data_IF_364441788396
#
_entry.id   IF_364441788396
#
_cell.length_a   1.000
_cell.length_b   1.000
_cell.length_c   1.000
_cell.angle_alpha   90.00
_cell.angle_beta   90.00
_cell.angle_gamma   90.00
#
_symmetry.space_group_name_H-M   'P 1'
#
loop_
_entity.id
_entity.type
_entity.pdbx_description
1 polymer ?
#
# COMPACT_ATOMS: atom_id res chain seq x y z
N UNK A 1 -26.46 -17.97 -41.84
CA UNK A 1 -26.90 -17.28 -40.63
C UNK A 1 -25.85 -17.66 -39.59
N UNK A 2 -25.61 -18.69 -39.34
CA UNK A 2 -24.77 -19.43 -38.43
C UNK A 2 -23.69 -18.83 -37.81
N UNK A 3 -22.96 -18.35 -38.50
CA UNK A 3 -21.71 -18.33 -38.69
C UNK A 3 -21.38 -16.75 -38.04
N UNK A 4 -22.36 -16.04 -37.89
CA UNK A 4 -22.63 -14.66 -37.43
C UNK A 4 -22.53 -14.47 -36.03
N UNK A 5 -23.75 -15.51 -35.19
CA UNK A 5 -23.93 -16.29 -33.59
C UNK A 5 -22.53 -16.38 -33.47
N UNK A 6 -22.00 -16.94 -33.78
CA UNK A 6 -20.38 -17.40 -33.35
C UNK A 6 -19.41 -17.08 -32.99
N UNK A 7 -19.17 -15.49 -33.99
CA UNK A 7 -18.62 -14.44 -33.91
C UNK A 7 -18.63 -13.36 -32.64
N UNK A 8 -20.47 -13.11 -32.36
CA UNK A 8 -21.10 -12.26 -31.77
C UNK A 8 -20.82 -13.04 -30.15
N UNK A 9 -20.61 -14.48 -29.78
CA UNK A 9 -20.29 -15.30 -28.60
C UNK A 9 -19.06 -15.32 -28.34
N UNK A 10 -17.97 -15.42 -29.18
CA UNK A 10 -17.09 -14.94 -29.08
C UNK A 10 -16.32 -13.18 -28.57
N UNK A 11 -16.92 -12.48 -28.99
CA UNK A 11 -16.79 -11.46 -28.05
C UNK A 11 -17.72 -11.04 -27.01
N UNK A 12 -18.17 -11.57 -26.79
CA UNK A 12 -19.25 -11.46 -25.54
C UNK A 12 -18.26 -12.62 -24.46
N UNK A 13 -17.61 -13.61 -24.85
CA UNK A 13 -16.62 -13.99 -24.00
C UNK A 13 -15.31 -13.36 -23.54
N UNK A 14 -14.71 -12.49 -24.77
CA UNK A 14 -13.49 -11.87 -24.77
C UNK A 14 -14.17 -10.58 -23.67
N UNK A 15 -15.04 -9.77 -24.06
CA UNK A 15 -15.23 -8.32 -23.15
C UNK A 15 -15.54 -9.24 -21.27
N UNK A 16 -16.12 -10.31 -20.84
CA UNK A 16 -16.45 -10.81 -20.12
C UNK A 16 -14.38 -11.01 -19.20
N UNK A 17 -13.79 -11.64 -19.96
CA UNK A 17 -12.48 -11.58 -19.58
C UNK A 17 -11.80 -10.14 -19.43
N UNK A 18 -12.18 -9.36 -19.67
CA UNK A 18 -11.16 -7.73 -19.73
C UNK A 18 -11.42 -7.52 -18.05
N UNK A 19 -12.72 -7.85 -17.46
CA UNK A 19 -12.44 -7.22 -16.19
C UNK A 19 -11.53 -8.13 -15.25
N UNK A 20 -11.06 -8.89 -15.16
CA UNK A 20 -9.86 -8.95 -14.14
C UNK A 20 -8.78 -8.16 -14.10
N UNK A 21 -9.80 -6.84 -13.67
CA UNK A 21 -8.56 -5.99 -13.47
C UNK A 21 -7.68 -6.68 -11.70
N UNK A 22 -6.54 -7.49 -12.03
CA UNK A 22 -5.76 -7.55 -11.10
C UNK A 22 -5.59 -6.72 -10.30
N UNK A 23 -6.39 -6.19 -8.79
CA UNK A 23 -5.82 -5.05 -7.56
C UNK A 23 -4.73 -5.62 -7.64
N UNK A 24 -3.31 -5.90 -8.17
CA UNK A 24 -1.89 -5.58 -7.70
C UNK A 24 -2.52 -4.28 -6.58
N UNK A 25 -2.68 -5.05 -4.87
CA UNK A 25 -2.61 -4.27 -3.70
C UNK A 25 -1.39 -3.97 -3.57
N UNK A 26 -0.28 -3.36 -3.52
CA UNK A 26 0.79 -2.74 -3.15
C UNK A 26 1.05 -2.82 -1.84
N UNK A 27 0.04 -3.83 -1.19
CA UNK A 27 0.35 -4.56 0.00
C UNK A 27 2.52 -4.68 0.05
N UNK A 28 3.11 -3.91 0.88
CA UNK A 28 4.60 -4.63 1.00
C UNK A 28 5.01 -5.96 1.66
N UNK A 29 5.29 -6.69 1.13
CA UNK A 29 5.40 -8.14 1.53
C UNK A 29 5.56 -8.16 2.42
N UNK A 30 6.24 -6.97 3.31
CA UNK A 30 7.32 -6.92 4.85
C UNK A 30 7.02 -5.94 5.21
N UNK A 31 7.04 -5.56 6.45
CA UNK A 31 7.07 -4.10 7.32
C UNK A 31 8.27 -3.79 6.77
N UNK A 32 8.10 -2.65 6.46
CA UNK A 32 9.31 -1.16 6.40
C UNK A 32 9.62 -0.70 7.23
N UNK A 33 10.77 -0.29 7.93
CA UNK A 33 11.08 0.50 9.03
C UNK A 33 12.22 1.49 8.56
N UNK A 34 11.80 2.70 8.82
CA UNK A 34 13.20 3.93 8.97
C UNK A 34 12.96 4.52 9.68
N UNK A 35 14.27 5.22 10.15
CA UNK A 35 14.39 6.33 11.34
C UNK A 35 13.91 7.78 10.49
N UNK A 36 13.15 8.26 11.32
CA UNK A 36 13.08 9.81 11.07
C UNK A 36 13.42 10.64 11.80
N UNK A 37 14.13 11.91 11.61
CA UNK A 37 14.78 12.99 12.46
C UNK A 37 15.63 12.79 13.55
N UNK A 38 16.93 12.19 13.00
CA UNK A 38 18.21 11.36 14.14
C UNK A 38 18.47 12.62 14.51
N UNK A 39 18.49 12.94 15.67
CA UNK A 39 19.30 13.75 16.77
C UNK A 39 18.30 14.64 17.34
N UNK A 40 17.62 15.05 17.07
CA UNK A 40 16.50 15.81 17.28
C UNK A 40 15.40 14.98 18.81
N UNK A 41 14.88 15.76 19.44
CA UNK A 41 13.78 14.97 20.71
C UNK A 41 12.83 14.53 19.83
N UNK A 42 12.89 13.21 20.45
CA UNK A 42 12.07 12.44 20.11
C UNK A 42 10.63 12.76 20.51
N UNK A 43 9.20 13.53 20.40
CA UNK A 43 7.90 13.38 20.66
C UNK A 43 7.17 12.35 20.11
N UNK A 44 6.66 11.57 20.62
CA UNK A 44 5.98 10.34 20.48
C UNK A 44 4.59 10.72 19.52
N UNK A 45 4.07 12.16 19.81
CA UNK A 45 2.75 11.91 19.39
C UNK A 45 3.09 12.65 17.73
N UNK A 46 3.93 13.49 17.35
CA UNK A 46 4.86 14.35 16.40
C UNK A 46 5.29 12.73 15.78
N UNK A 47 6.38 12.03 16.38
CA UNK A 47 6.76 10.63 15.58
C UNK A 47 5.90 9.95 14.98
N UNK A 48 4.71 9.69 15.34
CA UNK A 48 3.60 8.74 15.06
C UNK A 48 2.78 9.49 13.82
N UNK A 49 2.52 10.69 14.24
CA UNK A 49 2.23 11.67 13.30
C UNK A 49 2.44 11.69 12.12
N UNK A 50 3.85 11.84 12.22
CA UNK A 50 4.40 12.19 11.19
C UNK A 50 4.40 10.61 10.39
N UNK A 51 4.95 9.48 10.78
CA UNK A 51 4.95 8.29 10.49
C UNK A 51 3.60 8.26 9.26
N UNK A 52 2.79 7.72 9.99
CA UNK A 52 1.06 8.37 10.02
C UNK A 52 0.88 8.70 8.55
N UNK A 53 1.28 10.30 8.25
CA UNK A 53 1.22 10.82 6.69
C UNK A 53 2.07 10.69 6.18
N UNK A 54 3.19 10.56 6.42
CA UNK A 54 4.04 10.09 5.37
C UNK A 54 4.47 8.68 4.79
N UNK A 55 3.77 7.61 5.62
CA UNK A 55 4.08 6.41 5.26
C UNK A 55 2.37 5.36 5.22
N UNK A 56 1.44 6.69 5.00
CA UNK A 56 -0.13 6.06 4.91
C UNK A 56 -0.83 5.10 5.94
N UNK A 57 -0.61 5.20 7.49
CA UNK A 57 -1.06 5.00 8.30
C UNK A 57 0.35 4.36 9.01
N UNK A 58 1.37 4.39 8.84
CA UNK A 58 2.83 3.70 9.79
C UNK A 58 2.37 4.77 11.01
N UNK A 59 3.16 3.36 11.86
CA UNK A 59 3.26 3.89 13.70
C UNK A 59 4.57 4.50 13.76
N UNK A 60 4.44 5.22 14.64
CA UNK A 60 5.87 5.43 15.05
C UNK A 60 6.21 5.51 16.04
N UNK A 61 7.34 4.76 16.75
CA UNK A 61 7.84 5.08 17.97
C UNK A 61 8.95 5.32 18.21
N UNK A 62 9.38 6.04 19.57
CA UNK A 62 10.17 6.63 19.80
C UNK A 62 11.35 5.65 20.79
N UNK A 63 12.21 5.00 20.04
CA UNK A 63 13.14 3.88 20.95
C UNK A 63 13.77 4.51 21.58
N UNK A 64 14.53 5.85 21.35
CA UNK A 64 15.14 6.54 22.73
C UNK A 64 14.83 8.25 22.35
N UNK A 65 15.12 9.31 23.46
CA UNK A 65 14.75 10.17 23.08
C UNK A 65 15.21 11.21 21.89
N UNK A 66 16.26 10.23 21.36
CA UNK A 66 16.19 11.32 19.81
C UNK A 66 16.49 11.31 18.50
N UNK A 67 15.19 9.49 18.47
CA UNK A 67 15.27 8.81 17.48
C UNK A 67 13.53 8.40 17.17
N UNK A 68 13.34 8.74 16.10
CA UNK A 68 11.69 7.98 15.84
C UNK A 68 12.14 7.09 14.73
N UNK A 69 11.33 5.96 14.99
CA UNK A 69 11.11 5.08 14.27
C UNK A 69 9.58 4.58 13.92
N UNK A 70 9.73 4.65 12.87
CA UNK A 70 8.49 4.08 11.98
C UNK A 70 8.19 3.39 11.69
N UNK A 71 7.46 2.34 11.33
CA UNK A 71 6.83 0.98 11.41
C UNK A 71 5.97 1.17 10.38
N UNK A 72 5.92 0.19 8.85
CA UNK A 72 4.63 0.63 8.05
C UNK A 72 4.38 -0.32 7.17
N UNK A 73 3.38 -0.36 6.59
CA UNK A 73 2.96 -1.31 5.45
C UNK A 73 2.81 -2.68 6.68
N UNK A 74 2.47 -2.68 7.99
CA UNK A 74 1.74 -3.42 9.11
C UNK A 74 0.47 -4.43 8.39
N UNK A 75 -0.03 -4.77 6.70
CA UNK A 75 -0.69 -5.29 6.67
C UNK A 75 -1.20 -6.96 7.22
#
# INVERSE_FOLDING_TARGET
MRTGHLLLVAIAFLVLSADMSVKVSARCPDPVAVYLNPGQPCDPQTCNGDCAREYHEGIGVCLNPKTCYCEYCLD
#
